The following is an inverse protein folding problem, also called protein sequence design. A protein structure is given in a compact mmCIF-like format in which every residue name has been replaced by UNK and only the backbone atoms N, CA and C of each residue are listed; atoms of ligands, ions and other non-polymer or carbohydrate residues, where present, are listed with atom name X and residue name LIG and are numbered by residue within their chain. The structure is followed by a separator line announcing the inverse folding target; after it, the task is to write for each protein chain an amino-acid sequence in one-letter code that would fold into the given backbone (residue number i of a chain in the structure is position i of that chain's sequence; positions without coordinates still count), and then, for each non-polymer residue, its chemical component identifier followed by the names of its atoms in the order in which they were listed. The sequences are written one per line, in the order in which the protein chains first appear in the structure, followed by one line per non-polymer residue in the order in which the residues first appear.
data_IF_094649649536
#
_entry.id   IF_094649649536
#
_cell.length_a   1.000
_cell.length_b   1.000
_cell.length_c   1.000
_cell.angle_alpha   90.00
_cell.angle_beta   90.00
_cell.angle_gamma   90.00
#
_symmetry.space_group_name_H-M   'P 1'
#
loop_
_entity.id
_entity.type
_entity.pdbx_description
1 polymer ?
#
# COMPACT_ATOMS: atom_id res chain seq x y z
N UNK A 1 -1.84 23.92 -4.56
CA UNK A 1 -1.43 22.42 -4.33
C UNK A 1 -2.76 22.00 -3.61
N UNK A 2 -3.24 22.30 -2.34
CA UNK A 2 -4.88 21.89 -1.62
C UNK A 2 -5.77 22.60 -2.97
N UNK A 3 -6.35 23.34 -3.58
CA UNK A 3 -6.93 23.21 -4.51
C UNK A 3 -7.00 22.78 -5.24
N UNK A 4 -6.18 21.77 -5.84
CA UNK A 4 -6.36 21.09 -7.36
C UNK A 4 -6.57 19.48 -6.50
N UNK A 5 -6.53 19.44 -5.31
CA UNK A 5 -6.94 18.19 -4.42
C UNK A 5 -8.39 18.41 -4.17
N UNK A 6 -9.19 19.37 -3.46
CA UNK A 6 -10.06 19.58 -3.45
C UNK A 6 -11.22 19.64 -4.49
N UNK A 7 -10.89 20.28 -5.48
CA UNK A 7 -11.36 20.62 -6.69
C UNK A 7 -11.36 19.58 -7.82
N UNK A 8 -10.83 18.22 -7.19
CA UNK A 8 -10.59 16.70 -8.00
C UNK A 8 -9.38 17.03 -9.30
N UNK A 9 -9.12 18.60 -9.54
CA UNK A 9 -8.12 18.60 -11.17
C UNK A 9 -6.57 17.56 -10.93
N UNK A 10 -6.34 17.23 -10.21
CA UNK A 10 -5.17 16.26 -9.52
C UNK A 10 -5.70 14.90 -10.24
N UNK A 11 -7.15 14.74 -9.73
CA UNK A 11 -7.54 13.04 -10.03
C UNK A 11 -7.64 12.98 -11.27
N UNK A 12 -8.34 14.27 -12.15
CA UNK A 12 -8.65 13.91 -13.24
C UNK A 12 -7.57 14.30 -14.51
N UNK A 13 -6.31 14.72 -13.86
CA UNK A 13 -4.86 15.16 -14.17
C UNK A 13 -4.74 13.63 -14.61
N UNK A 14 -4.47 12.77 -13.03
CA UNK A 14 -3.89 11.73 -13.05
C UNK A 14 -4.49 10.07 -14.64
N UNK A 15 -5.77 10.73 -14.69
CA UNK A 15 -7.10 10.10 -15.32
C UNK A 15 -6.47 10.30 -16.70
N UNK A 16 -5.83 11.45 -17.21
CA UNK A 16 -5.68 12.00 -18.48
C UNK A 16 -4.03 11.19 -18.84
N UNK A 17 -3.04 11.20 -17.51
CA UNK A 17 -1.85 10.89 -17.67
C UNK A 17 -1.73 9.01 -17.82
N UNK A 18 -2.49 8.39 -17.27
CA UNK A 18 -2.49 7.34 -17.19
C UNK A 18 -3.33 6.58 -19.03
N UNK A 19 -4.36 7.24 -19.26
CA UNK A 19 -4.83 7.00 -21.00
C UNK A 19 -3.84 7.41 -21.93
N UNK A 20 -3.24 8.30 -21.74
CA UNK A 20 -2.28 8.90 -22.85
C UNK A 20 -0.71 7.89 -22.86
N UNK A 21 -0.81 6.96 -21.67
CA UNK A 21 0.01 5.96 -21.92
C UNK A 21 -0.25 4.34 -22.16
N UNK A 22 -1.77 4.16 -22.53
CA UNK A 22 -2.65 3.46 -22.85
C UNK A 22 -2.94 2.49 -21.56
N UNK A 23 -3.02 2.99 -20.51
CA UNK A 23 -3.92 2.20 -19.43
C UNK A 23 -5.16 2.78 -19.73
N UNK A 24 -6.01 2.20 -18.58
CA UNK A 24 -7.09 1.91 -18.09
C UNK A 24 -7.54 3.26 -17.41
N UNK A 25 -8.17 4.07 -17.32
CA UNK A 25 -8.13 5.78 -16.42
C UNK A 25 -9.36 5.33 -15.44
N UNK A 26 -10.24 4.32 -15.99
CA UNK A 26 -11.56 3.69 -15.23
C UNK A 26 -11.21 2.75 -14.34
N UNK A 27 -9.91 2.75 -13.91
CA UNK A 27 -9.56 2.20 -12.61
C UNK A 27 -9.28 3.13 -11.54
N UNK A 28 -9.13 4.20 -11.84
CA UNK A 28 -8.77 5.36 -11.25
C UNK A 28 -9.81 5.67 -10.16
N UNK A 29 -10.99 5.60 -11.03
CA UNK A 29 -12.60 5.63 -10.50
C UNK A 29 -12.87 4.30 -9.38
N UNK A 30 -12.12 3.37 -10.05
CA UNK A 30 -12.74 1.84 -9.34
C UNK A 30 -11.22 1.18 -9.04
N UNK A 31 -10.95 1.51 -8.14
CA UNK A 31 -9.90 0.89 -7.87
C UNK A 31 -9.62 -0.56 -7.48
N UNK A 32 -10.86 -0.80 -7.08
CA UNK A 32 -10.93 -2.12 -6.74
C UNK A 32 -11.32 -3.31 -7.47
N UNK A 33 -10.66 -2.65 -9.13
CA UNK A 33 -10.45 -3.21 -10.36
C UNK A 33 -8.85 -3.60 -10.57
N UNK A 34 -7.86 -2.67 -9.38
CA UNK A 34 -6.88 -3.28 -9.67
C UNK A 34 -6.19 -4.78 -8.88
N UNK A 35 -5.09 -5.38 -9.56
CA UNK A 35 -4.89 -6.33 -8.98
C UNK A 35 -4.71 -6.95 -7.55
N UNK A 36 -5.78 -7.60 -6.50
CA UNK A 36 -5.83 -8.09 -5.65
C UNK A 36 -5.14 -9.40 -4.86
N UNK A 37 -4.46 -9.30 -3.99
CA UNK A 37 -3.75 -9.72 -3.57
C UNK A 37 -4.93 -11.27 -3.02
N UNK A 38 -4.60 -12.29 -3.12
CA UNK A 38 -5.40 -13.46 -3.06
C UNK A 38 -5.78 -13.78 -1.16
N UNK A 39 -4.41 -13.39 -0.82
CA UNK A 39 -4.64 -13.68 0.77
C UNK A 39 -4.61 -12.30 1.16
N UNK A 40 -5.27 -12.16 2.42
CA UNK A 40 -4.91 -10.72 3.20
C UNK A 40 -4.87 -11.51 4.60
N UNK A 41 -3.89 -10.76 5.06
CA UNK A 41 -3.36 -11.50 6.43
C UNK A 41 -3.40 -10.74 7.17
N UNK A 42 -4.05 -10.51 8.65
CA UNK A 42 -3.93 -9.47 9.18
C UNK A 42 -2.83 -9.74 10.75
N UNK A 43 -2.08 -8.80 10.67
CA UNK A 43 -0.76 -9.24 11.81
C UNK A 43 -1.36 -8.27 12.99
N UNK A 44 -0.91 -8.98 13.98
CA UNK A 44 -1.77 -8.45 15.43
C UNK A 44 -0.70 -8.34 15.78
N UNK A 45 -1.23 -6.80 16.96
CA UNK A 45 0.05 -6.07 18.06
C UNK A 45 -0.62 -7.82 19.21
N UNK A 46 0.75 -7.79 19.82
CA UNK A 46 0.79 -8.87 20.86
C UNK A 46 0.83 -8.27 22.52
N UNK A 47 0.37 -7.02 22.40
CA UNK A 47 0.50 -6.12 23.35
C UNK A 47 0.13 -4.63 23.34
N UNK A 48 -1.10 -4.45 24.46
CA UNK A 48 -1.57 -3.09 24.27
C UNK A 48 -0.30 -1.98 24.58
N UNK A 49 -0.26 -0.98 23.76
CA UNK A 49 0.36 0.30 24.01
C UNK A 49 0.47 1.23 22.97
N UNK A 50 1.55 1.92 23.15
CA UNK A 50 1.93 2.87 21.46
C UNK A 50 3.08 2.38 20.66
N UNK A 51 2.92 2.56 19.61
CA UNK A 51 3.89 2.13 18.43
C UNK A 51 4.88 3.33 18.62
N UNK A 52 5.97 2.37 18.55
CA UNK A 52 7.34 3.39 19.26
C UNK A 52 8.09 3.38 18.36
N UNK A 53 8.52 2.34 17.55
CA UNK A 53 9.68 2.13 16.19
C UNK A 53 8.68 0.90 15.07
N UNK A 54 9.39 1.25 13.80
CA UNK A 54 8.97 0.84 12.64
C UNK A 54 10.22 1.26 11.93
N UNK A 55 10.86 -0.33 11.33
CA UNK A 55 12.24 -0.32 10.83
C UNK A 55 11.92 -0.65 9.24
N UNK A 56 11.74 0.82 8.66
CA UNK A 56 11.35 0.44 7.60
C UNK A 56 12.21 -0.23 6.10
N UNK A 57 13.64 -0.26 6.60
CA UNK A 57 14.43 -1.12 5.56
C UNK A 57 13.85 -3.02 5.99
N UNK A 58 13.60 -3.43 7.05
CA UNK A 58 12.71 -4.68 7.23
C UNK A 58 11.33 -4.41 7.01
N UNK A 59 10.64 -4.24 7.00
CA UNK A 59 9.45 -3.57 6.53
C UNK A 59 9.53 -3.66 4.52
N UNK A 60 10.15 -3.09 4.53
CA UNK A 60 10.54 -2.80 2.56
C UNK A 60 10.76 -4.26 2.66
N UNK A 61 12.17 -5.02 2.69
CA UNK A 61 12.57 -6.50 2.34
C UNK A 61 11.25 -7.68 3.13
N UNK A 62 10.58 -7.15 3.89
CA UNK A 62 9.15 -8.12 4.40
C UNK A 62 8.38 -7.91 3.16
N UNK A 63 8.07 -7.31 2.41
CA UNK A 63 6.98 -6.47 1.81
C UNK A 63 7.41 -7.41 -0.12
N UNK A 64 8.74 -7.10 0.08
CA UNK A 64 9.34 -7.88 -1.07
C UNK A 64 9.69 -9.41 -0.83
N UNK A 65 9.66 -9.46 0.37
CA UNK A 65 9.64 -11.31 0.16
C UNK A 65 8.45 -11.56 -0.30
N UNK A 66 7.15 -11.61 -0.05
CA UNK A 66 5.74 -11.40 -0.29
C UNK A 66 5.65 -11.35 -1.86
N UNK A 67 6.71 -10.79 -3.01
CA UNK A 67 6.92 -10.35 -4.29
C UNK A 67 6.91 -9.15 -4.79
N UNK A 68 6.57 -7.94 -3.38
CA UNK A 68 6.31 -6.90 -4.33
C UNK A 68 7.61 -5.85 -4.88
N UNK A 69 8.71 -6.95 -5.07
CA UNK A 69 10.15 -6.42 -5.46
C UNK A 69 10.74 -7.61 -6.02
N UNK A 70 12.31 -7.40 -6.75
CA UNK A 70 13.42 -8.03 -6.70
C UNK A 70 14.37 -8.29 -6.23
N UNK A 71 14.66 -9.40 -5.87
CA UNK A 71 15.86 -9.71 -5.14
C UNK A 71 17.36 -9.60 -6.39
N UNK A 72 16.94 -10.07 -7.76
CA UNK A 72 17.63 -10.31 -8.86
C UNK A 72 16.55 -9.25 -10.09
N UNK A 73 17.69 -9.05 -10.70
CA UNK A 73 17.12 -8.48 -12.23
C UNK A 73 16.31 -9.26 -12.68
N UNK A 74 16.28 -10.59 -12.68
CA UNK A 74 15.47 -11.43 -13.12
C UNK A 74 14.15 -12.12 -12.78
N UNK A 75 13.73 -11.51 -11.50
CA UNK A 75 12.61 -11.49 -10.61
C UNK A 75 11.45 -10.51 -11.40
N UNK A 76 10.06 -11.82 -10.96
CA UNK A 76 9.19 -11.22 -11.60
C UNK A 76 8.44 -10.52 -10.36
N UNK A 77 7.74 -9.20 -10.81
CA UNK A 77 6.63 -8.73 -9.19
C UNK A 77 5.61 -9.32 -9.17
N UNK A 78 5.05 -9.55 -8.34
CA UNK A 78 3.89 -9.12 -8.26
C UNK A 78 3.08 -8.34 -7.86
N UNK A 79 2.51 -7.84 -8.58
CA UNK A 79 1.70 -6.52 -8.25
C UNK A 79 0.29 -6.13 -7.83
N UNK A 80 0.16 -6.86 -6.91
CA UNK A 80 -0.90 -7.25 -6.36
C UNK A 80 -0.61 -7.33 -4.46
N UNK A 81 0.76 -7.86 -4.25
CA UNK A 81 0.88 -8.09 -3.24
C UNK A 81 1.70 -7.17 -2.62
N UNK A 82 1.61 -6.86 -0.86
CA UNK A 82 2.66 -5.81 -0.24
C UNK A 82 2.21 -5.64 1.05
N UNK A 83 2.21 -4.62 1.71
CA UNK A 83 1.91 -4.16 3.13
C UNK A 83 1.52 -3.37 3.65
N UNK A 84 0.18 -3.09 4.38
CA UNK A 84 -0.33 -2.04 4.30
C UNK A 84 -0.12 -1.86 5.82
N UNK A 85 0.32 -0.40 6.21
CA UNK A 85 0.30 0.07 7.54
C UNK A 85 -0.97 0.20 8.31
N UNK A 86 -1.51 -0.36 9.48
CA UNK A 86 -3.13 0.34 9.71
C UNK A 86 -2.70 0.89 11.41
N UNK A 87 -1.02 1.12 11.44
CA UNK A 87 -0.43 1.84 12.38
C UNK A 87 0.49 2.51 12.11
N UNK A 88 0.94 3.57 12.67
CA UNK A 88 1.69 4.51 12.44
C UNK A 88 2.51 4.89 14.18
N UNK A 89 3.89 5.48 13.95
CA UNK A 89 4.70 6.03 15.26
C UNK A 89 3.57 7.07 15.70
N UNK A 90 3.74 6.39 17.08
CA UNK A 90 2.93 7.29 17.98
C UNK A 90 1.45 6.76 17.76
N UNK A 91 1.09 5.85 17.33
CA UNK A 91 -0.38 5.55 17.46
C UNK A 91 -0.61 4.31 18.64
N UNK A 92 -1.84 4.53 19.21
CA UNK A 92 -1.95 4.04 20.36
C UNK A 92 -2.69 2.17 19.21
N UNK A 93 -2.38 1.31 20.25
CA UNK A 93 -2.66 -0.09 19.52
C UNK A 93 -3.12 -0.84 21.12
N UNK A 94 -4.08 -1.49 20.84
CA UNK A 94 -4.09 -2.40 21.92
C UNK A 94 -3.98 -4.02 21.40
N UNK A 95 -3.87 -5.23 22.53
CA UNK A 95 -3.39 -6.79 22.42
C UNK A 95 -4.36 -6.78 21.12
N UNK A 96 -3.91 -7.61 20.47
CA UNK A 96 -5.21 -8.37 19.61
C UNK A 96 -5.39 -7.34 18.27
N UNK A 97 -5.31 -5.79 18.24
CA UNK A 97 -5.39 -5.17 16.80
C UNK A 97 -4.54 -5.23 15.95
N UNK A 98 -4.96 -5.15 14.93
CA UNK A 98 -4.04 -4.96 13.89
C UNK A 98 -3.01 -3.83 13.33
N UNK A 99 -1.94 -3.84 13.24
CA UNK A 99 -0.91 -3.57 13.09
C UNK A 99 -0.37 -3.01 11.65
N UNK A 100 -0.13 -4.23 10.64
CA UNK A 100 -0.83 -3.88 9.14
C UNK A 100 -1.05 -5.11 8.73
N UNK A 101 -1.75 -5.50 7.47
CA UNK A 101 -2.26 -6.40 7.04
C UNK A 101 -1.28 -6.41 5.68
#
# INVERSE_FOLDING_TARGET
LIEAIDSGAALEKFKIFIKNQGGDETVIDHPERLPQAQYQIEYKAKKSGYVTELVSNYIGVASMMLGAGRLTKEDDIDLAVGIVLNKKIGDKVEEGESLLT
#
